data_IF_772515832315
#
_entry.id   IF_772515832315
#
_cell.length_a   1.000
_cell.length_b   1.000
_cell.length_c   1.000
_cell.angle_alpha   90.00
_cell.angle_beta   90.00
_cell.angle_gamma   90.00
#
_symmetry.space_group_name_H-M   'P 1'
#
loop_
_entity.id
_entity.type
_entity.pdbx_description
1 polymer ?
#
# COMPACT_ATOMS: atom_id res chain seq x y z
N UNK A 1 -3.77 16.13 23.41
CA UNK A 1 -2.45 16.07 23.04
C UNK A 1 -2.46 15.12 21.78
N UNK A 2 -2.68 15.97 20.39
CA UNK A 2 -2.13 15.10 19.11
C UNK A 2 -0.59 15.15 18.69
N UNK A 3 0.51 14.78 19.47
CA UNK A 3 1.44 14.99 19.03
C UNK A 3 2.34 13.47 19.13
N UNK A 4 1.34 12.35 19.07
CA UNK A 4 2.09 10.86 19.39
C UNK A 4 1.94 10.46 17.45
N UNK A 5 1.89 10.80 16.83
CA UNK A 5 1.79 10.38 15.39
C UNK A 5 2.88 11.74 15.09
N UNK A 6 3.65 12.30 15.16
CA UNK A 6 4.77 13.19 14.68
C UNK A 6 5.82 12.00 13.99
N UNK A 7 5.79 11.54 13.17
CA UNK A 7 6.78 10.33 12.57
C UNK A 7 8.44 11.49 12.85
N UNK A 8 8.98 11.27 13.88
CA UNK A 8 10.33 11.82 13.58
C UNK A 8 11.11 10.07 12.50
N UNK A 9 10.22 9.86 12.15
CA UNK A 9 10.79 8.72 10.95
C UNK A 9 11.18 9.89 9.95
N UNK A 10 12.57 10.29 9.73
CA UNK A 10 13.18 10.49 8.55
C UNK A 10 13.54 9.97 7.59
N UNK A 11 12.51 8.80 7.36
CA UNK A 11 12.84 8.26 6.12
C UNK A 11 11.48 7.79 5.40
N UNK A 12 10.51 8.06 5.47
CA UNK A 12 9.21 7.96 4.94
C UNK A 12 9.00 9.50 4.20
N UNK A 13 9.23 9.50 2.81
CA UNK A 13 8.87 11.57 1.65
C UNK A 13 7.89 11.03 1.79
N UNK A 14 6.87 9.99 1.67
CA UNK A 14 5.28 9.79 0.89
C UNK A 14 4.31 9.36 1.65
N UNK A 15 3.96 9.95 2.13
CA UNK A 15 2.39 9.14 3.38
C UNK A 15 0.92 9.33 2.43
N UNK A 16 0.52 8.21 2.29
CA UNK A 16 -0.56 8.60 2.16
C UNK A 16 -1.77 8.72 3.09
N UNK A 17 -1.50 9.19 4.24
CA UNK A 17 -2.36 9.75 4.92
C UNK A 17 -2.63 11.28 5.15
N UNK A 18 -3.57 11.56 3.99
CA UNK A 18 -3.83 13.37 4.61
C UNK A 18 -3.72 13.83 5.76
N UNK A 19 -3.96 13.52 6.70
CA UNK A 19 -5.00 13.98 7.99
C UNK A 19 -4.44 13.32 9.19
N UNK A 20 -4.09 11.94 9.27
CA UNK A 20 -3.68 11.18 10.48
C UNK A 20 -4.98 10.57 10.88
N UNK A 21 -5.88 10.59 10.27
CA UNK A 21 -7.11 10.25 10.90
C UNK A 21 -7.31 8.35 10.51
N UNK A 22 -6.68 7.62 9.88
CA UNK A 22 -6.74 6.55 9.80
C UNK A 22 -7.00 5.61 11.17
N UNK A 23 -6.23 5.76 11.82
CA UNK A 23 -5.98 5.24 13.36
C UNK A 23 -7.12 5.32 13.98
N UNK A 24 -7.54 6.99 14.05
CA UNK A 24 -7.85 7.54 14.75
C UNK A 24 -9.89 6.81 14.52
N UNK A 25 -10.14 6.34 13.29
CA UNK A 25 -10.98 5.94 12.78
C UNK A 25 -10.95 4.22 12.72
N UNK A 26 -10.22 3.57 12.91
CA UNK A 26 -9.59 2.48 13.44
C UNK A 26 -10.45 2.24 14.89
N UNK A 27 -9.72 3.07 15.83
CA UNK A 27 -9.59 3.42 17.12
C UNK A 27 -11.81 3.67 17.10
N UNK A 28 -12.66 4.00 16.94
CA UNK A 28 -13.40 4.85 17.12
C UNK A 28 -14.37 3.85 16.74
N UNK A 29 -14.16 2.87 15.40
CA UNK A 29 -14.92 1.67 14.77
C UNK A 29 -14.35 0.66 15.85
N UNK A 30 -13.98 0.03 16.79
CA UNK A 30 -13.55 -0.80 17.59
C UNK A 30 -13.97 -0.88 18.57
N UNK A 31 -14.61 -2.08 18.74
CA UNK A 31 -15.10 -2.67 20.61
C UNK A 31 -13.94 -2.19 21.54
N UNK A 32 -12.41 -2.77 21.10
CA UNK A 32 -11.23 -2.60 21.69
C UNK A 32 -10.76 -2.25 20.69
N UNK A 33 -9.52 -1.69 21.52
CA UNK A 33 -8.46 -1.26 20.81
C UNK A 33 -7.25 -1.09 21.49
N UNK A 34 -5.59 -1.19 21.69
CA UNK A 34 -4.57 -1.36 22.05
C UNK A 34 -3.57 -0.82 21.44
N UNK A 35 -2.76 -0.22 21.44
CA UNK A 35 -1.28 0.07 21.08
C UNK A 35 -0.22 0.20 21.80
N UNK A 36 0.76 -0.68 21.54
CA UNK A 36 2.22 -1.10 22.14
C UNK A 36 3.07 -0.19 21.60
N UNK A 37 3.82 0.48 22.01
CA UNK A 37 5.43 1.24 21.61
C UNK A 37 6.22 0.96 22.33
N UNK A 38 7.68 0.58 21.46
CA UNK A 38 8.24 -0.11 22.40
C UNK A 38 9.45 0.95 21.51
N UNK A 39 10.41 2.24 22.47
CA UNK A 39 10.84 3.40 22.18
C UNK A 39 11.79 3.84 23.01
N UNK A 40 13.07 3.99 22.82
CA UNK A 40 13.80 4.30 23.90
C UNK A 40 14.11 3.72 25.29
N UNK A 41 14.10 2.10 24.37
CA UNK A 41 14.55 1.42 25.88
C UNK A 41 12.94 0.74 26.82
N UNK A 42 11.89 1.69 26.15
CA UNK A 42 10.99 1.19 27.07
C UNK A 42 9.56 0.45 26.23
N UNK A 43 8.48 -0.16 27.04
CA UNK A 43 7.22 -0.53 26.67
C UNK A 43 6.13 0.70 27.34
N UNK A 44 5.63 1.00 26.00
CA UNK A 44 4.40 2.18 26.72
C UNK A 44 3.16 1.36 25.71
N UNK A 45 1.84 1.31 26.48
CA UNK A 45 0.89 0.61 26.17
C UNK A 45 -0.38 1.70 26.60
N UNK A 46 -1.40 1.80 25.57
CA UNK A 46 -2.47 2.84 25.92
C UNK A 46 -3.67 1.49 25.42
N UNK A 47 -5.05 1.35 26.09
CA UNK A 47 -6.05 0.88 25.78
C UNK A 47 -7.47 1.52 25.37
N UNK A 48 -7.95 1.59 24.76
CA UNK A 48 -9.56 2.25 24.35
C UNK A 48 -10.68 0.92 24.46
N UNK A 49 -11.45 1.72 24.61
CA UNK A 49 -13.05 1.26 24.63
C UNK A 49 -14.04 1.72 23.61
N UNK A 50 -14.24 1.82 21.95
CA UNK A 50 -15.30 2.25 21.69
C UNK A 50 -14.76 3.93 21.06
N UNK A 51 -12.78 3.85 21.07
CA UNK A 51 -12.56 4.99 20.72
C UNK A 51 -12.26 6.30 22.47
N UNK A 52 -12.41 5.71 23.40
CA UNK A 52 -12.23 5.68 24.86
C UNK A 52 -10.88 5.24 25.73
N UNK A 53 -10.40 6.41 25.78
CA UNK A 53 -8.96 5.75 26.69
C UNK A 53 -9.49 5.14 28.16
N UNK A 54 -9.37 3.89 28.02
CA UNK A 54 -9.48 3.12 29.92
C UNK A 54 -8.55 3.32 30.35
N UNK A 55 -7.31 4.08 30.63
CA UNK A 55 -6.34 4.76 31.52
C UNK A 55 -5.52 5.51 30.44
N UNK A 56 -4.86 6.42 31.82
CA UNK A 56 -3.76 7.32 31.17
C UNK A 56 -2.88 6.30 30.85
N UNK A 57 -1.97 6.56 29.59
CA UNK A 57 -0.63 5.72 29.10
C UNK A 57 -0.15 5.44 30.09
N UNK A 58 0.37 4.18 29.99
CA UNK A 58 1.07 3.21 30.81
C UNK A 58 2.71 3.31 30.27
N UNK A 59 3.39 3.57 31.16
CA UNK A 59 4.89 2.98 30.84
C UNK A 59 4.84 1.33 31.83
N UNK A 60 5.47 0.23 31.01
CA UNK A 60 5.52 -0.91 31.27
C UNK A 60 7.23 -1.21 31.46
N UNK A 61 7.57 -2.52 31.45
CA UNK A 61 8.60 -2.95 31.39
C UNK A 61 9.89 -1.96 30.23
N UNK A 62 11.06 -2.53 30.71
CA UNK A 62 11.79 -2.18 29.89
C UNK A 62 12.28 -2.93 28.93
N UNK A 63 12.48 -2.47 27.47
CA UNK A 63 12.91 -3.55 26.55
C UNK A 63 13.66 -3.41 25.76
N UNK A 64 14.22 -4.60 25.07
CA UNK A 64 15.07 -3.79 23.58
C UNK A 64 14.38 -4.01 22.40
N UNK A 65 13.32 -4.36 22.70
CA UNK A 65 12.80 -4.64 21.43
C UNK A 65 12.03 -2.47 20.86
N UNK A 66 12.29 -2.86 19.17
CA UNK A 66 11.64 -1.20 18.90
C UNK A 66 10.73 -1.46 17.94
N UNK A 67 9.64 -0.19 17.58
CA UNK A 67 8.19 -0.76 16.72
C UNK A 67 7.05 -0.53 18.03
N UNK A 68 5.96 -0.79 16.82
CA UNK A 68 4.68 -0.34 17.55
C UNK A 68 3.80 -1.28 17.10
N UNK A 69 3.32 -2.15 17.99
CA UNK A 69 2.14 -2.86 17.93
C UNK A 69 0.56 -2.51 17.95
N UNK A 70 -0.39 -2.65 17.35
CA UNK A 70 -1.76 -2.22 16.94
C UNK A 70 -2.56 -3.35 17.01
N UNK A 71 -3.66 -3.92 18.21
CA UNK A 71 -4.16 -4.55 18.47
C UNK A 71 -5.87 -3.76 18.36
N UNK A 72 -7.06 -4.92 17.52
CA UNK A 72 -7.65 -4.11 17.55
C UNK A 72 -9.27 -5.02 17.78
N UNK A 73 -10.41 -4.71 18.08
CA UNK A 73 -11.50 -5.56 17.70
C UNK A 73 -12.44 -5.09 16.80
N UNK A 74 -13.29 -4.86 15.89
CA UNK A 74 -14.14 -4.33 15.09
C UNK A 74 -15.66 -4.44 15.95
N UNK A 75 -15.92 -3.45 16.19
CA UNK A 75 -17.17 -3.42 16.93
C UNK A 75 -18.79 -3.81 16.21
N UNK A 76 -18.89 -5.00 16.63
CA UNK A 76 -20.41 -5.77 15.74
C UNK A 76 -21.30 -4.93 16.07
N UNK A 77 -21.68 -3.68 16.68
CA UNK A 77 -22.82 -3.17 17.01
C UNK A 77 -23.05 -1.61 15.72
N UNK A 78 -21.24 -2.04 14.86
CA UNK A 78 -21.26 -0.63 14.07
C UNK A 78 -21.32 -1.39 12.57
N UNK A 79 -20.53 -2.71 12.93
CA UNK A 79 -20.24 -3.68 11.23
C UNK A 79 -21.34 -5.05 11.09
N UNK A 80 -21.56 -5.15 10.46
CA UNK A 80 -22.94 -6.22 10.09
C UNK A 80 -21.85 -7.55 10.15
N UNK A 81 -20.48 -7.29 9.56
CA UNK A 81 -19.59 -8.62 9.91
C UNK A 81 -18.55 -7.99 10.26
N UNK A 82 -17.59 -8.73 11.27
CA UNK A 82 -16.74 -8.69 11.80
C UNK A 82 -15.81 -9.81 11.22
N UNK A 83 -16.09 -10.56 10.71
CA UNK A 83 -14.92 -11.63 10.15
C UNK A 83 -14.12 -10.95 9.06
N UNK A 84 -12.50 -11.26 8.85
CA UNK A 84 -11.56 -11.21 7.69
C UNK A 84 -11.58 -11.70 6.91
N UNK A 85 -11.81 -11.33 5.26
CA UNK A 85 -11.40 -12.13 4.53
C UNK A 85 -10.03 -12.40 4.42
N UNK A 86 -9.06 -13.38 4.54
CA UNK A 86 -8.09 -13.64 4.24
C UNK A 86 -7.37 -12.76 3.02
N UNK A 87 -7.81 -13.67 1.96
CA UNK A 87 -7.74 -13.39 0.25
C UNK A 87 -7.53 -12.21 0.09
N UNK A 88 -8.89 -11.29 0.62
CA UNK A 88 -8.61 -9.87 0.10
C UNK A 88 -7.46 -9.06 1.08
N UNK A 89 -7.68 -9.40 2.18
CA UNK A 89 -6.42 -8.76 2.90
C UNK A 89 -5.11 -8.80 2.47
N UNK A 90 -4.75 -10.26 1.79
CA UNK A 90 -3.47 -10.70 1.73
C UNK A 90 -3.65 -9.88 -0.10
N UNK A 91 -4.46 -9.94 -1.10
CA UNK A 91 -4.35 -9.20 -2.08
C UNK A 91 -4.25 -7.28 -1.85
N UNK A 92 -4.43 -6.81 -0.76
CA UNK A 92 -4.22 -5.43 -0.77
C UNK A 92 -2.92 -5.08 -0.02
N UNK A 93 -2.40 -5.95 0.93
CA UNK A 93 -0.79 -6.05 1.43
C UNK A 93 -0.21 -6.41 0.14
N UNK A 94 0.00 -7.70 -0.59
CA UNK A 94 0.52 -7.98 -1.88
C UNK A 94 0.50 -6.07 -2.83
N UNK A 95 -0.35 -5.52 -3.11
CA UNK A 95 -0.70 -4.57 -3.59
C UNK A 95 0.41 -3.30 -2.71
N UNK A 96 0.19 -3.35 -1.61
CA UNK A 96 1.16 -2.32 -1.32
C UNK A 96 3.05 -3.44 -0.87
N UNK A 97 3.10 -4.53 -0.84
CA UNK A 97 4.33 -4.68 -0.84
C UNK A 97 5.07 -4.64 -2.16
N UNK A 98 4.55 -4.63 -3.34
CA UNK A 98 4.93 -4.12 -4.97
C UNK A 98 5.28 -2.66 -4.50
N UNK A 99 4.40 -1.66 -4.15
CA UNK A 99 4.73 -0.20 -4.66
C UNK A 99 5.79 -0.15 -3.55
N UNK A 100 6.52 -0.87 -2.21
CA UNK A 100 7.08 -0.35 -1.64
C UNK A 100 8.57 -1.62 -1.72
N UNK A 101 9.14 -1.00 -2.73
CA UNK A 101 9.92 -2.60 -3.36
C UNK A 101 11.11 -2.54 -1.67
N UNK A 102 11.05 -3.97 -1.24
CA UNK A 102 11.84 -4.58 -0.28
C UNK A 102 11.21 -5.03 0.81
N UNK A 103 10.11 -3.57 1.26
CA UNK A 103 9.32 -4.15 1.94
C UNK A 103 9.03 -5.62 2.33
N UNK A 104 9.45 -5.76 3.42
CA UNK A 104 8.59 -7.61 4.09
C UNK A 104 7.08 -7.61 4.90
N UNK A 105 5.93 -7.65 4.28
CA UNK A 105 5.03 -7.90 4.74
C UNK A 105 4.76 -9.11 5.10
N UNK A 106 4.35 -9.81 6.58
CA UNK A 106 3.38 -10.97 7.04
C UNK A 106 2.42 -10.56 7.21
N UNK A 107 1.88 -11.73 6.32
CA UNK A 107 0.29 -11.63 6.90
C UNK A 107 -0.08 -13.40 7.64
N UNK A 108 -0.30 -13.40 8.71
CA UNK A 108 -0.72 -14.49 9.89
C UNK A 108 -2.20 -14.55 9.82
N UNK A 109 -2.83 -15.84 9.59
CA UNK A 109 -4.50 -15.88 10.41
C UNK A 109 -4.07 -17.62 11.19
N UNK A 110 -4.35 -17.05 12.50
CA UNK A 110 -4.60 -18.06 13.14
C UNK A 110 -5.86 -18.08 13.78
N UNK A 111 -6.98 -18.43 12.91
CA UNK A 111 -7.79 -18.74 13.07
C UNK A 111 -8.01 -20.28 13.50
N UNK A 112 -8.75 -21.28 14.48
CA UNK A 112 -8.63 -22.57 14.44
C UNK A 112 -9.42 -23.07 12.92
N UNK A 113 -8.82 -24.18 12.29
CA UNK A 113 -8.82 -24.56 11.19
C UNK A 113 -9.04 -23.55 9.48
N UNK A 114 -8.20 -22.73 9.87
CA UNK A 114 -8.20 -21.55 8.59
C UNK A 114 -6.44 -21.21 8.68
N UNK A 115 -5.67 -21.85 9.66
CA UNK A 115 -4.54 -21.28 9.38
C UNK A 115 -3.47 -21.00 8.39
N UNK A 116 -3.00 -19.57 8.41
CA UNK A 116 -2.43 -19.39 7.15
C UNK A 116 -0.94 -18.70 7.35
N UNK A 117 -0.09 -18.37 6.34
CA UNK A 117 1.17 -17.88 6.67
C UNK A 117 1.66 -17.51 4.99
N UNK A 118 1.60 -15.81 4.84
CA UNK A 118 2.05 -15.52 3.54
C UNK A 118 3.47 -14.79 3.96
N UNK A 119 4.50 -14.55 3.54
CA UNK A 119 5.29 -13.69 3.28
C UNK A 119 5.27 -12.52 1.95
N UNK A 120 5.25 -11.44 1.99
CA UNK A 120 5.20 -10.80 0.67
C UNK A 120 6.82 -9.72 0.48
N UNK A 121 7.25 -10.16 -0.13
CA UNK A 121 8.76 -9.33 -0.24
C UNK A 121 9.03 -9.67 -1.73
N UNK A 122 8.86 -7.96 -2.38
CA UNK A 122 8.97 -7.68 -3.69
C UNK A 122 10.10 -6.72 -4.16
N UNK A 123 10.66 -7.19 -4.26
CA UNK A 123 12.07 -6.11 -5.02
C UNK A 123 12.35 -5.37 -5.96
N UNK A 124 11.94 -6.35 -7.02
CA UNK A 124 11.45 -5.15 -8.06
C UNK A 124 10.37 -3.57 -8.65
N UNK A 125 9.93 -4.37 -7.22
CA UNK A 125 8.83 -3.33 -7.32
C UNK A 125 7.68 -3.25 -7.79
N UNK A 126 7.04 -2.10 -8.53
CA UNK A 126 5.96 -1.94 -9.94
C UNK A 126 6.33 -2.77 -10.98
N UNK A 127 7.96 -2.94 -11.54
CA UNK A 127 8.54 -3.88 -12.83
C UNK A 127 8.00 -5.39 -12.54
N UNK A 128 8.46 -5.91 -10.90
CA UNK A 128 7.72 -7.25 -10.59
C UNK A 128 6.03 -7.13 -10.68
N UNK A 129 5.69 -6.08 -10.53
CA UNK A 129 3.74 -6.57 -10.38
C UNK A 129 3.50 -6.49 -11.59
N UNK A 130 3.94 -5.97 -12.79
CA UNK A 130 3.47 -5.86 -14.29
C UNK A 130 3.68 -7.15 -14.45
N UNK A 131 5.07 -8.27 -14.66
CA UNK A 131 5.29 -9.25 -14.37
C UNK A 131 4.30 -10.37 -13.72
N UNK A 132 3.73 -10.23 -12.54
CA UNK A 132 2.89 -10.50 -11.62
C UNK A 132 1.56 -10.75 -11.86
N UNK A 133 0.98 -9.80 -12.72
CA UNK A 133 -0.30 -9.23 -13.20
C UNK A 133 -0.35 -9.89 -15.06
N UNK A 134 0.93 -10.06 -15.85
CA UNK A 134 0.89 -10.93 -16.86
C UNK A 134 1.72 -12.59 -17.01
N UNK A 135 1.66 -13.19 -15.60
CA UNK A 135 1.78 -14.49 -15.01
C UNK A 135 0.93 -15.24 -16.13
N UNK A 136 -0.34 -15.01 -16.14
CA UNK A 136 -1.00 -16.09 -17.46
C UNK A 136 -1.05 -15.59 -18.83
N UNK A 137 -0.42 -14.42 -19.31
CA UNK A 137 -0.60 -14.23 -20.31
C UNK A 137 0.81 -14.33 -21.29
N UNK A 138 0.91 -14.20 -22.81
CA UNK A 138 2.01 -14.34 -23.05
C UNK A 138 2.67 -12.75 -23.52
N UNK A 139 3.82 -12.44 -22.90
CA UNK A 139 4.00 -11.39 -22.96
C UNK A 139 5.07 -10.68 -24.48
N UNK A 140 4.68 -9.99 -25.13
CA UNK A 140 5.39 -9.72 -26.78
C UNK A 140 6.53 -9.09 -26.36
N UNK A 141 6.66 -8.33 -25.02
CA UNK A 141 8.13 -7.35 -25.14
C UNK A 141 8.05 -7.38 -23.60
N UNK A 142 9.66 -6.82 -23.13
CA UNK A 142 10.22 -6.77 -21.79
C UNK A 142 9.37 -5.76 -20.70
N UNK A 143 9.50 -5.63 -20.14
CA UNK A 143 9.09 -4.41 -19.02
C UNK A 143 9.19 -3.13 -19.43
N UNK A 144 9.07 -2.61 -19.59
CA UNK A 144 9.33 -0.65 -19.95
C UNK A 144 9.01 -0.35 -18.96
N UNK A 145 9.99 0.40 -17.70
CA UNK A 145 10.29 1.26 -16.83
C UNK A 145 10.79 2.37 -16.97
N UNK A 146 9.77 3.60 -16.31
CA UNK A 146 10.30 4.82 -15.96
C UNK A 146 10.16 5.32 -14.82
N UNK A 147 11.11 6.20 -14.26
CA UNK A 147 11.35 7.01 -13.09
C UNK A 147 11.63 8.59 -13.57
N UNK A 148 10.79 9.34 -13.13
CA UNK A 148 11.04 10.60 -12.70
C UNK A 148 10.60 11.63 -11.66
N UNK A 149 11.53 12.50 -11.58
CA UNK A 149 10.92 13.90 -10.40
C UNK A 149 10.94 14.72 -11.42
N UNK A 150 10.06 15.27 -10.88
CA UNK A 150 9.45 16.83 -11.21
C UNK A 150 8.89 17.74 -10.35
N UNK A 151 9.68 18.84 -9.83
CA UNK A 151 9.92 19.57 -8.48
C UNK A 151 9.31 18.69 -7.55
N UNK A 152 7.85 18.77 -6.71
CA UNK A 152 7.32 18.11 -5.69
C UNK A 152 7.18 16.17 -5.94
N UNK A 153 7.08 16.52 -7.06
CA UNK A 153 6.03 14.91 -7.84
C UNK A 153 7.06 14.25 -8.13
N UNK A 154 6.85 12.80 -7.74
CA UNK A 154 7.66 12.06 -8.25
C UNK A 154 6.90 10.71 -8.80
N UNK A 155 6.77 10.12 -10.60
CA UNK A 155 6.15 9.77 -11.46
C UNK A 155 6.88 8.16 -11.66
N UNK A 156 6.43 7.22 -11.38
CA UNK A 156 7.06 5.76 -11.45
C UNK A 156 5.96 5.01 -12.61
N UNK A 157 6.20 4.37 -13.90
CA UNK A 157 5.63 3.65 -14.49
C UNK A 157 6.09 2.43 -15.16
N UNK A 158 5.50 1.22 -14.93
CA UNK A 158 5.88 0.14 -15.58
C UNK A 158 4.47 0.05 -16.36
N UNK A 159 5.10 -0.88 -17.74
CA UNK A 159 4.10 -1.56 -18.73
C UNK A 159 5.00 -2.55 -19.26
N UNK A 160 4.27 -3.12 -19.61
CA UNK A 160 4.45 -4.57 -20.62
C UNK A 160 3.01 -4.71 -21.74
N UNK A 161 3.66 -4.73 -23.12
CA UNK A 161 2.83 -5.67 -23.62
C UNK A 161 2.57 -7.22 -23.99
N UNK A 162 1.38 -7.63 -23.93
CA UNK A 162 0.65 -8.85 -23.98
C UNK A 162 0.07 -9.29 -25.45
N UNK A 163 -0.36 -10.66 -25.80
CA UNK A 163 -1.11 -10.95 -26.77
C UNK A 163 -2.68 -10.26 -26.58
N UNK A 164 -2.69 -10.27 -25.56
CA UNK A 164 -4.01 -9.98 -25.06
C UNK A 164 -4.90 -8.82 -25.56
N UNK A 165 -5.94 -8.54 -25.87
CA UNK A 165 -6.97 -7.42 -26.48
C UNK A 165 -7.50 -6.09 -25.55
N UNK A 166 -7.53 -7.04 -24.05
CA UNK A 166 -7.37 -5.88 -22.74
C UNK A 166 -6.27 -4.97 -22.30
N UNK A 167 -6.90 -3.68 -22.11
CA UNK A 167 -5.75 -2.64 -21.83
C UNK A 167 -5.93 -3.06 -20.03
N UNK A 168 -5.37 -3.39 -19.19
CA UNK A 168 -5.12 -3.21 -17.53
C UNK A 168 -4.37 -2.10 -17.06
N UNK A 169 -5.37 -1.21 -16.77
CA UNK A 169 -4.30 0.03 -15.91
C UNK A 169 -4.59 -0.01 -14.71
N UNK A 170 -3.55 0.16 -13.42
CA UNK A 170 -3.37 -0.12 -11.99
C UNK A 170 -2.71 1.19 -12.01
N UNK A 171 -3.42 2.44 -11.31
CA UNK A 171 -2.51 3.63 -11.03
C UNK A 171 -3.00 4.13 -9.57
N UNK A 172 -1.81 4.99 -8.86
CA UNK A 172 -1.99 4.52 -7.73
C UNK A 172 -1.18 6.20 -7.39
N UNK A 173 -1.83 7.12 -6.35
CA UNK A 173 -1.25 8.32 -6.10
C UNK A 173 -1.02 8.21 -4.36
N UNK A 174 0.41 8.47 -3.90
CA UNK A 174 1.18 8.31 -2.31
C UNK A 174 0.46 6.16 -1.82
N UNK A 175 0.21 5.81 -3.12
CA UNK A 175 -0.13 3.95 -2.55
C UNK A 175 -1.19 4.03 -2.13
N UNK A 176 -2.22 4.76 -3.01
CA UNK A 176 -3.56 4.74 -2.50
C UNK A 176 -4.09 4.67 -3.89
N UNK A 177 -4.67 3.54 -4.24
CA UNK A 177 -5.18 2.89 -5.54
C UNK A 177 -6.10 4.13 -6.01
N UNK A 178 -6.30 4.12 -6.99
CA UNK A 178 -7.25 5.63 -8.05
C UNK A 178 -8.12 4.59 -8.77
N UNK A 179 -9.00 3.62 -8.27
CA UNK A 179 -9.87 3.21 -9.20
C UNK A 179 -11.09 3.95 -10.08
N UNK A 180 -11.40 5.30 -9.21
CA UNK A 180 -12.15 6.03 -9.95
C UNK A 180 -11.12 6.42 -11.41
N UNK A 181 -10.03 6.26 -11.68
CA UNK A 181 -9.14 7.07 -12.72
C UNK A 181 -8.78 8.72 -11.67
N UNK A 182 -8.80 9.97 -12.60
CA UNK A 182 -7.98 10.73 -12.86
C UNK A 182 -6.55 11.38 -13.38
N UNK A 183 -6.56 12.28 -13.22
CA UNK A 183 -5.56 13.60 -14.36
C UNK A 183 -4.37 12.67 -14.30
N UNK A 184 -4.02 11.88 -13.81
CA UNK A 184 -2.84 11.32 -13.79
C UNK A 184 -2.63 10.33 -14.95
N UNK A 185 -3.63 8.99 -15.21
CA UNK A 185 -3.83 8.30 -15.55
C UNK A 185 -4.13 9.12 -17.22
N UNK A 186 -5.01 10.11 -17.22
CA UNK A 186 -5.84 10.58 -18.45
C UNK A 186 -4.38 11.57 -19.11
N UNK A 187 -3.41 12.02 -18.15
CA UNK A 187 -2.01 12.59 -19.08
C UNK A 187 -0.97 11.75 -19.18
N UNK A 188 -0.67 10.34 -18.27
CA UNK A 188 -0.38 9.24 -18.96
C UNK A 188 -0.67 8.44 -20.64
N UNK A 189 -2.27 8.49 -20.89
CA UNK A 189 -2.44 7.94 -21.57
C UNK A 189 -2.86 8.86 -23.01
N UNK A 190 -2.76 10.03 -22.51
CA UNK A 190 -2.61 11.29 -24.02
C UNK A 190 -0.99 10.51 -23.96
N UNK A 191 -0.18 11.20 -23.20
CA UNK A 191 0.97 11.33 -23.65
C UNK A 191 1.68 10.09 -24.00
N UNK A 192 1.15 8.80 -23.44
CA UNK A 192 1.91 7.44 -24.11
C UNK A 192 0.85 7.25 -26.06
N UNK A 193 0.02 7.82 -26.03
CA UNK A 193 -0.88 8.13 -27.29
C UNK A 193 -0.13 9.10 -28.33
N UNK A 194 0.40 10.14 -27.94
CA UNK A 194 1.42 10.85 -28.70
C UNK A 194 2.60 10.46 -29.05
N UNK A 195 3.12 9.91 -28.44
CA UNK A 195 4.56 9.27 -28.62
C UNK A 195 4.47 8.39 -29.53
N UNK A 196 3.48 6.96 -29.51
CA UNK A 196 2.95 5.90 -30.48
C UNK A 196 2.98 6.90 -32.19
N UNK A 197 2.08 7.51 -31.93
CA UNK A 197 1.30 8.85 -33.12
C UNK A 197 2.94 9.20 -33.90
N UNK A 198 3.75 9.66 -32.76
CA UNK A 198 4.72 10.28 -33.50
C UNK A 198 5.90 9.33 -34.50
N UNK A 199 5.96 8.43 -33.44
CA UNK A 199 6.81 6.93 -34.05
C UNK A 199 6.18 6.61 -35.11
N UNK A 200 5.47 6.24 -35.41
CA UNK A 200 4.63 5.91 -36.25
C UNK A 200 4.96 6.31 -37.67
N UNK A 201 4.49 7.93 -37.35
CA UNK A 201 4.93 9.08 -38.99
C UNK A 201 6.27 8.97 -39.21
N UNK A 202 7.09 8.97 -37.93
CA UNK A 202 9.17 8.92 -38.84
C UNK A 202 9.26 7.38 -39.02
N UNK A 203 8.17 6.34 -38.85
CA UNK A 203 8.84 5.21 -39.46
C UNK A 203 8.35 4.84 -40.94
N UNK A 204 6.66 6.15 -41.16
CA UNK A 204 6.82 6.10 -42.33
C UNK A 204 7.82 7.01 -43.45
N UNK A 205 7.74 7.94 -42.44
CA UNK A 205 9.34 9.00 -43.41
C UNK A 205 10.46 8.39 -43.65
N UNK A 206 10.50 7.17 -42.83
CA UNK A 206 12.09 6.69 -43.58
C UNK A 206 12.02 5.39 -44.54
N UNK A 207 10.61 4.89 -45.06
CA UNK A 207 10.30 3.94 -45.50
C UNK A 207 9.52 4.56 -46.95
N UNK A 208 9.57 5.89 -47.15
CA UNK A 208 9.53 6.46 -48.70
C UNK A 208 10.78 7.44 -49.40
#
# INVERSE_FOLDING_TARGET
SSDVCSSDLGGYMVSSGLHGVGLKAVNALSEFASVDVYQKGKHFRQEYDRGVPRARLATLEDTTQTGTRITFKPDAEIFETTVFNYGTIKGILRDFAFLNAGLKVVLEDKRPGQEARDELLYKGGITEYVQFLNANKDPISDVLYFQEKYDAVSIEIAMQYNDGYTENVIAFANNVNTKEGGTHIDGFRFALSKLVNDAGKRSEEHTS
#
